data_IF_378425792901
#
_entry.id   IF_378425792901
#
_cell.length_a   1.000
_cell.length_b   1.000
_cell.length_c   1.000
_cell.angle_alpha   90.00
_cell.angle_beta   90.00
_cell.angle_gamma   90.00
#
_symmetry.space_group_name_H-M   'P 1'
#
loop_
_entity.id
_entity.type
_entity.pdbx_description
1 polymer ?
#
# COMPACT_ATOMS: atom_id res chain seq x y z
N UNK A 1 8.85 17.59 -2.55
CA UNK A 1 9.15 17.16 -3.69
C UNK A 1 8.55 16.27 -4.62
N UNK A 2 7.14 16.53 -5.00
CA UNK A 2 6.42 15.53 -6.36
C UNK A 2 5.63 17.00 -6.75
N UNK A 3 6.00 17.62 -8.08
CA UNK A 3 5.43 18.75 -8.59
C UNK A 3 4.43 18.16 -9.61
N UNK A 4 2.96 18.05 -8.87
CA UNK A 4 1.76 18.20 -10.00
C UNK A 4 2.14 18.54 -10.98
N UNK A 5 3.08 17.97 -12.11
CA UNK A 5 2.35 18.32 -13.63
C UNK A 5 1.55 17.47 -14.31
N UNK A 6 0.36 18.24 -14.10
CA UNK A 6 -0.80 17.39 -15.29
C UNK A 6 0.28 17.90 -16.43
N UNK A 7 0.85 16.97 -16.89
CA UNK A 7 1.38 17.05 -18.79
C UNK A 7 0.26 17.65 -19.56
N UNK A 8 -0.62 18.73 -19.82
CA UNK A 8 -1.30 19.14 -20.65
C UNK A 8 -0.80 18.64 -21.96
N UNK A 9 -1.52 17.49 -22.56
CA UNK A 9 -1.03 16.99 -24.16
C UNK A 9 -1.27 18.11 -24.81
N UNK A 10 -0.39 18.94 -25.13
CA UNK A 10 -0.74 19.95 -25.60
C UNK A 10 -1.28 20.07 -27.25
N UNK A 11 -0.69 18.98 -27.90
CA UNK A 11 -1.22 18.35 -29.41
C UNK A 11 -2.68 17.26 -28.98
N UNK A 12 -3.18 17.26 -28.23
CA UNK A 12 -4.64 17.00 -27.69
C UNK A 12 -5.65 18.14 -27.37
N UNK A 13 -4.82 19.26 -26.99
CA UNK A 13 -5.47 20.58 -26.64
C UNK A 13 -5.47 21.58 -28.01
N UNK A 14 -4.35 21.20 -28.81
CA UNK A 14 -4.61 21.32 -30.24
C UNK A 14 -5.81 21.56 -30.96
N UNK A 15 -5.73 20.02 -31.28
CA UNK A 15 -7.15 19.29 -31.83
C UNK A 15 -8.11 19.65 -31.14
N UNK A 16 -8.38 19.46 -30.18
CA UNK A 16 -9.96 20.39 -29.37
C UNK A 16 -9.93 22.00 -29.93
N UNK A 17 -8.79 22.80 -29.92
CA UNK A 17 -8.90 23.78 -30.48
C UNK A 17 -9.35 24.18 -31.71
N UNK A 18 -9.36 23.11 -32.80
CA UNK A 18 -8.40 22.93 -34.25
C UNK A 18 -10.30 22.96 -34.60
N UNK A 19 -10.78 21.60 -33.73
CA UNK A 19 -12.16 21.64 -33.81
C UNK A 19 -13.57 22.39 -33.34
N UNK A 20 -12.71 22.97 -32.16
CA UNK A 20 -13.56 24.02 -32.37
C UNK A 20 -13.78 25.30 -32.81
N UNK A 21 -12.55 25.65 -33.61
CA UNK A 21 -12.71 26.71 -34.54
C UNK A 21 -13.29 26.42 -36.04
N UNK A 22 -13.57 25.01 -35.81
CA UNK A 22 -14.48 24.75 -37.60
C UNK A 22 -15.75 24.38 -37.18
N UNK A 23 -16.05 24.49 -35.91
CA UNK A 23 -17.70 24.31 -35.31
C UNK A 23 -17.94 25.57 -35.74
N UNK A 24 -17.21 26.79 -35.15
CA UNK A 24 -17.43 28.26 -35.00
C UNK A 24 -17.37 29.25 -36.78
N UNK A 25 -16.42 28.71 -37.18
CA UNK A 25 -16.42 28.80 -38.81
C UNK A 25 -18.17 28.48 -39.54
N UNK A 26 -18.43 26.88 -39.54
CA UNK A 26 -19.08 26.34 -39.61
C UNK A 26 -20.92 26.94 -38.94
N UNK A 27 -20.73 27.67 -38.03
CA UNK A 27 -21.93 28.20 -37.72
C UNK A 27 -21.85 30.03 -38.03
N UNK A 28 -20.94 30.58 -38.44
CA UNK A 28 -20.53 32.14 -39.14
C UNK A 28 -21.21 32.14 -40.54
N UNK A 29 -20.65 30.83 -41.64
CA UNK A 29 -21.03 30.86 -42.97
C UNK A 29 -22.69 30.35 -42.98
N UNK A 30 -23.66 30.58 -41.86
CA UNK A 30 -24.75 29.91 -42.51
C UNK A 30 -25.80 31.23 -42.44
N UNK A 31 -25.14 32.44 -42.71
CA UNK A 31 -25.95 33.70 -42.40
C UNK A 31 -25.88 34.63 -43.90
N UNK A 32 -25.23 33.78 -44.67
CA UNK A 32 -25.03 34.38 -45.90
C UNK A 32 -24.85 33.64 -47.40
N UNK A 33 -25.69 32.73 -47.31
CA UNK A 33 -26.02 32.54 -49.01
C UNK A 33 -27.07 31.87 -49.06
N UNK A 34 -28.41 32.45 -49.44
CA UNK A 34 -29.55 31.87 -50.13
C UNK A 34 -29.15 31.19 -51.30
N UNK A 35 -28.74 30.19 -51.59
CA UNK A 35 -28.60 29.24 -52.13
C UNK A 35 -29.76 28.85 -52.97
N UNK A 36 -29.99 29.64 -54.20
CA UNK A 36 -30.79 28.90 -55.12
C UNK A 36 -30.68 27.28 -54.80
N UNK A 37 -31.81 26.69 -54.46
CA UNK A 37 -32.08 25.06 -54.76
C UNK A 37 -31.58 24.86 -56.67
N UNK A 38 -30.12 24.49 -56.60
CA UNK A 38 -29.97 24.17 -57.81
C UNK A 38 -30.16 22.01 -57.80
N UNK A 39 -31.57 22.24 -58.58
CA UNK A 39 -31.84 20.72 -59.03
C UNK A 39 -30.15 20.44 -59.96
N UNK A 40 -29.55 19.24 -59.82
CA UNK A 40 -28.51 19.10 -60.60
C UNK A 40 -29.58 17.76 -61.05
N UNK A 41 -29.41 18.93 -62.59
CA UNK A 41 -30.26 17.91 -63.97
C UNK A 41 -28.94 16.75 -64.46
N UNK A 42 -29.19 15.86 -64.32
CA UNK A 42 -28.75 14.59 -64.68
C UNK A 42 -28.25 15.08 -66.32
N UNK A 43 -29.16 15.27 -66.75
CA UNK A 43 -29.16 15.59 -68.07
C UNK A 43 -29.81 16.60 -69.16
N UNK A 44 -28.96 17.82 -69.33
CA UNK A 44 -29.41 18.97 -69.89
C UNK A 44 -30.02 18.58 -71.54
N UNK A 45 -29.86 17.60 -71.89
CA UNK A 45 -30.83 17.08 -73.06
C UNK A 45 -32.25 16.77 -72.50
N UNK A 46 -33.25 16.08 -71.46
CA UNK A 46 -33.71 15.48 -70.91
C UNK A 46 -33.93 16.12 -69.40
N UNK A 47 -34.14 17.35 -69.36
CA UNK A 47 -34.36 17.75 -68.28
C UNK A 47 -35.54 17.22 -67.48
N UNK A 48 -36.93 17.20 -68.05
CA UNK A 48 -38.19 16.64 -67.88
C UNK A 48 -38.29 15.04 -67.41
N UNK A 49 -37.45 14.08 -67.76
CA UNK A 49 -37.31 12.62 -67.65
C UNK A 49 -36.89 12.25 -66.48
N UNK A 50 -37.77 11.48 -65.61
CA UNK A 50 -36.96 10.86 -63.88
C UNK A 50 -35.87 10.11 -64.07
N UNK A 51 -35.11 10.52 -63.46
CA UNK A 51 -33.65 9.70 -64.04
C UNK A 51 -33.09 8.38 -63.22
N UNK A 52 -32.90 7.54 -63.69
CA UNK A 52 -32.86 6.73 -62.87
C UNK A 52 -31.07 6.00 -62.25
N UNK A 53 -30.93 5.49 -61.62
CA UNK A 53 -29.95 4.87 -60.85
C UNK A 53 -29.18 3.83 -61.23
N UNK A 54 -28.01 3.58 -61.59
CA UNK A 54 -27.32 2.14 -61.75
C UNK A 54 -26.63 1.56 -60.88
N UNK A 55 -26.95 0.86 -59.98
CA UNK A 55 -26.23 0.17 -59.07
C UNK A 55 -25.12 -0.41 -59.67
N UNK A 56 -24.60 -1.01 -60.20
CA UNK A 56 -23.63 -1.88 -60.74
C UNK A 56 -22.28 -0.53 -61.09
N UNK A 57 -22.91 0.60 -61.35
CA UNK A 57 -21.88 1.70 -61.53
C UNK A 57 -21.72 2.57 -60.31
N UNK A 58 -22.60 2.73 -59.31
CA UNK A 58 -22.92 4.07 -58.31
C UNK A 58 -22.83 5.54 -58.92
N UNK A 59 -24.05 5.28 -59.79
CA UNK A 59 -24.20 6.68 -60.33
C UNK A 59 -25.83 6.35 -61.07
N UNK A 60 -26.15 8.45 -61.01
CA UNK A 60 -27.23 8.58 -61.97
C UNK A 60 -27.13 8.53 -63.26
N UNK A 61 -28.16 8.01 -63.84
CA UNK A 61 -27.82 7.89 -65.41
C UNK A 61 -29.33 8.28 -66.36
N UNK A 62 -29.33 9.07 -67.37
CA UNK A 62 -30.33 9.13 -68.21
C UNK A 62 -31.13 8.47 -68.90
N UNK A 63 -32.01 7.92 -68.78
CA UNK A 63 -32.54 6.90 -69.33
C UNK A 63 -32.89 6.62 -70.72
N UNK A 64 -32.93 8.12 -71.57
CA UNK A 64 -32.94 8.73 -72.89
C UNK A 64 -31.57 8.45 -73.43
N UNK A 65 -30.22 9.04 -73.07
CA UNK A 65 -29.59 8.81 -73.66
C UNK A 65 -28.76 7.54 -72.85
N UNK A 66 -28.51 6.58 -72.19
CA UNK A 66 -27.72 5.45 -71.72
C UNK A 66 -28.30 4.54 -71.73
N UNK A 67 -29.61 4.57 -72.00
CA UNK A 67 -30.04 3.02 -71.98
C UNK A 67 -29.47 1.64 -72.98
N UNK A 68 -28.90 2.10 -74.18
CA UNK A 68 -28.04 0.97 -74.99
C UNK A 68 -26.91 0.76 -73.81
N UNK A 69 -26.38 1.56 -73.60
CA UNK A 69 -25.06 1.13 -72.11
C UNK A 69 -25.79 0.34 -71.06
N UNK A 70 -26.52 0.27 -70.59
CA UNK A 70 -27.11 -0.03 -69.04
C UNK A 70 -28.48 -1.46 -69.30
N UNK A 71 -28.06 -1.53 -70.45
CA UNK A 71 -29.00 -3.49 -70.67
C UNK A 71 -28.99 -3.87 -70.02
N UNK A 72 -27.66 -4.96 -69.69
CA UNK A 72 -26.81 -5.79 -68.59
C UNK A 72 -27.03 -5.22 -67.35
N UNK A 73 -27.17 -3.88 -66.98
CA UNK A 73 -26.77 -3.27 -65.57
C UNK A 73 -28.43 -3.28 -64.71
N UNK A 74 -28.09 -3.24 -63.56
CA UNK A 74 -29.31 -3.14 -62.61
C UNK A 74 -29.49 -1.76 -62.12
N UNK A 75 -30.60 -0.69 -62.94
CA UNK A 75 -30.91 0.15 -62.45
C UNK A 75 -31.94 0.39 -61.94
N UNK A 76 -32.78 1.41 -61.24
CA UNK A 76 -33.86 1.50 -60.50
C UNK A 76 -34.24 3.29 -60.64
N UNK A 77 -35.16 3.19 -60.38
CA UNK A 77 -35.70 4.76 -59.81
C UNK A 77 -34.85 5.47 -58.96
N UNK A 78 -34.10 6.61 -59.32
CA UNK A 78 -33.79 7.60 -58.21
C UNK A 78 -34.35 7.29 -56.97
N UNK A 79 -35.86 7.71 -56.70
CA UNK A 79 -36.35 8.15 -55.79
C UNK A 79 -36.21 6.22 -55.08
N UNK A 80 -36.65 5.19 -55.25
CA UNK A 80 -36.49 4.39 -54.62
C UNK A 80 -34.35 4.28 -54.77
N UNK A 81 -33.65 4.30 -55.37
CA UNK A 81 -32.39 3.99 -54.60
C UNK A 81 -32.24 5.05 -53.68
N UNK A 82 -32.41 6.35 -53.58
CA UNK A 82 -32.18 7.64 -52.42
C UNK A 82 -33.25 6.98 -51.50
N UNK A 83 -34.13 6.02 -51.65
CA UNK A 83 -35.08 5.30 -50.17
C UNK A 83 -33.92 4.58 -49.52
N UNK A 84 -33.90 3.45 -50.52
CA UNK A 84 -32.86 2.30 -50.37
C UNK A 84 -31.48 2.63 -49.70
N UNK A 85 -30.66 3.66 -50.30
CA UNK A 85 -29.57 3.99 -49.31
C UNK A 85 -29.42 4.98 -48.14
N UNK A 86 -30.37 5.69 -48.11
CA UNK A 86 -30.89 6.30 -46.77
C UNK A 86 -31.20 5.59 -45.87
N UNK A 87 -31.55 4.47 -46.06
CA UNK A 87 -32.28 3.47 -44.86
C UNK A 87 -30.88 2.35 -44.41
N UNK A 88 -29.59 1.77 -45.55
CA UNK A 88 -28.57 1.31 -45.42
C UNK A 88 -27.66 2.64 -44.68
N UNK A 89 -27.61 4.25 -44.44
CA UNK A 89 -26.99 5.13 -43.89
C UNK A 89 -27.80 5.20 -42.76
N UNK A 90 -29.36 4.48 -42.75
CA UNK A 90 -29.30 5.17 -41.07
C UNK A 90 -29.20 3.79 -40.40
N UNK A 91 -28.91 2.74 -40.94
CA UNK A 91 -28.10 1.32 -40.48
C UNK A 91 -26.85 1.45 -39.71
N UNK A 92 -26.04 1.96 -40.73
CA UNK A 92 -24.93 2.15 -40.67
C UNK A 92 -24.29 3.50 -39.13
N UNK A 93 -25.60 4.08 -39.33
CA UNK A 93 -25.38 5.17 -38.81
C UNK A 93 -25.57 4.81 -37.04
N UNK A 94 -26.51 3.95 -36.87
CA UNK A 94 -27.16 3.61 -35.86
C UNK A 94 -25.98 2.55 -35.04
N UNK A 95 -25.13 1.98 -36.20
CA UNK A 95 -24.13 1.14 -35.71
C UNK A 95 -22.87 1.81 -35.58
N UNK A 96 -22.61 2.68 -35.71
CA UNK A 96 -21.96 3.75 -35.48
C UNK A 96 -22.22 4.31 -34.07
N UNK A 97 -23.39 4.82 -33.67
CA UNK A 97 -24.10 5.12 -32.53
C UNK A 97 -23.69 4.29 -31.31
N UNK A 98 -24.05 3.06 -31.38
CA UNK A 98 -23.91 1.70 -30.42
C UNK A 98 -22.30 1.82 -30.43
N UNK A 99 -21.39 1.65 -31.12
CA UNK A 99 -20.05 1.15 -30.74
C UNK A 99 -19.38 2.49 -30.54
N UNK A 100 -19.61 3.72 -30.68
CA UNK A 100 -19.43 5.24 -29.76
C UNK A 100 -19.85 4.75 -28.35
N UNK A 101 -20.91 4.43 -28.44
CA UNK A 101 -21.57 4.20 -26.80
C UNK A 101 -20.85 2.36 -25.98
N UNK A 102 -20.05 1.96 -26.62
CA UNK A 102 -19.60 0.68 -26.23
C UNK A 102 -17.80 1.26 -26.02
N UNK A 103 -17.59 2.01 -26.32
CA UNK A 103 -16.31 2.53 -26.46
C UNK A 103 -16.22 3.76 -24.89
N UNK A 104 -17.07 4.61 -24.84
CA UNK A 104 -17.78 5.20 -23.97
C UNK A 104 -17.53 4.15 -22.61
N UNK A 105 -18.31 3.36 -22.78
CA UNK A 105 -18.65 2.13 -21.13
C UNK A 105 -17.02 2.27 -20.76
N UNK A 106 -16.32 1.34 -21.92
CA UNK A 106 -15.03 0.76 -21.87
C UNK A 106 -14.02 2.31 -21.06
N UNK A 107 -14.43 3.25 -21.77
CA UNK A 107 -13.43 4.12 -21.30
C UNK A 107 -13.81 4.86 -19.53
N UNK A 108 -14.95 4.81 -19.40
CA UNK A 108 -15.65 4.75 -18.06
C UNK A 108 -15.00 3.84 -16.92
N UNK A 109 -14.81 2.36 -17.29
CA UNK A 109 -14.82 1.45 -16.46
C UNK A 109 -12.71 1.60 -16.63
N UNK A 110 -12.21 2.28 -17.31
CA UNK A 110 -10.55 2.26 -17.30
C UNK A 110 -10.33 3.15 -16.33
N UNK A 111 -11.09 4.37 -16.40
CA UNK A 111 -11.32 5.71 -15.41
C UNK A 111 -11.88 5.07 -14.14
N UNK A 112 -12.38 4.19 -13.67
CA UNK A 112 -12.68 3.97 -12.40
C UNK A 112 -11.79 2.64 -12.37
N UNK A 113 -10.70 1.82 -12.94
CA UNK A 113 -9.68 0.95 -12.79
C UNK A 113 -8.36 2.01 -12.36
N UNK A 114 -8.60 3.37 -12.88
CA UNK A 114 -7.31 3.95 -12.54
C UNK A 114 -7.45 4.50 -11.15
N UNK A 115 -9.17 4.77 -10.40
CA UNK A 115 -9.06 5.36 -9.52
C UNK A 115 -8.91 4.30 -8.02
N UNK A 116 -9.39 2.67 -8.79
CA UNK A 116 -9.11 1.79 -7.66
C UNK A 116 -7.88 1.92 -7.31
N UNK A 117 -7.05 1.65 -8.71
CA UNK A 117 -5.54 1.35 -8.39
C UNK A 117 -4.48 2.58 -7.42
N UNK A 118 -5.23 3.61 -7.88
CA UNK A 118 -4.66 4.92 -6.72
C UNK A 118 -4.98 4.18 -5.21
N UNK A 119 -6.57 3.99 -4.84
CA UNK A 119 -6.55 3.58 -3.89
C UNK A 119 -5.94 2.77 -3.43
N UNK A 120 -5.87 1.54 -4.01
CA UNK A 120 -4.66 0.29 -3.95
C UNK A 120 -3.28 0.45 -2.78
N UNK A 121 -2.49 1.35 -4.20
CA UNK A 121 -1.84 2.07 -3.90
C UNK A 121 -1.40 2.80 -2.58
N UNK A 122 -2.02 3.90 -1.96
CA UNK A 122 -2.06 4.76 -0.77
C UNK A 122 -2.42 3.45 0.16
N UNK A 123 -3.43 2.51 0.12
CA UNK A 123 -3.75 2.19 0.78
C UNK A 123 -2.37 0.66 1.49
N UNK A 124 -2.20 -0.11 -0.27
CA UNK A 124 -0.53 -0.72 0.60
C UNK A 124 0.80 0.09 1.22
N UNK A 125 0.93 1.43 0.57
CA UNK A 125 1.72 2.18 1.46
C UNK A 125 1.64 2.17 2.94
N UNK A 126 0.16 2.28 2.87
CA UNK A 126 -0.05 2.56 4.35
C UNK A 126 0.21 1.26 5.51
N UNK A 127 0.38 0.35 4.74
CA UNK A 127 0.29 -1.00 5.55
C UNK A 127 1.62 -1.49 5.68
N UNK A 128 2.46 -0.86 4.70
CA UNK A 128 3.85 -1.54 4.40
C UNK A 128 3.86 -0.41 5.79
N UNK A 129 3.94 0.98 5.85
CA UNK A 129 4.74 2.07 6.79
C UNK A 129 3.82 1.49 8.52
N UNK A 130 2.99 0.80 8.34
CA UNK A 130 2.47 0.11 9.79
C UNK A 130 3.24 -1.10 9.99
N UNK A 131 3.33 -1.89 9.39
CA UNK A 131 4.29 -2.98 9.80
C UNK A 131 5.61 -2.74 10.24
N UNK A 132 6.30 -1.13 9.26
CA UNK A 132 7.81 -1.47 9.46
C UNK A 132 7.64 -0.40 11.22
N UNK A 133 6.89 0.15 11.40
CA UNK A 133 6.50 1.08 12.58
C UNK A 133 6.37 0.12 13.59
N UNK A 134 5.34 -0.73 13.23
CA UNK A 134 5.45 -2.05 14.58
C UNK A 134 7.12 -2.53 14.66
N UNK A 135 7.81 -3.43 13.55
CA UNK A 135 9.22 -3.32 14.24
C UNK A 135 9.78 -2.38 14.77
N UNK A 136 9.82 -1.19 14.42
CA UNK A 136 10.91 -0.11 14.71
C UNK A 136 10.55 -0.09 16.52
N UNK A 137 9.05 0.10 16.87
CA UNK A 137 8.45 0.38 18.25
C UNK A 137 9.03 -0.97 19.28
N UNK A 138 9.17 -1.60 18.44
CA UNK A 138 9.72 -3.32 19.10
C UNK A 138 10.79 -2.73 19.87
N UNK A 139 11.63 -2.82 18.57
CA UNK A 139 13.22 -2.52 18.99
C UNK A 139 13.45 -1.22 19.63
N UNK A 140 12.73 -0.30 19.66
CA UNK A 140 12.85 0.85 20.96
C UNK A 140 12.80 0.48 22.02
N UNK A 141 11.68 -0.25 22.23
CA UNK A 141 11.36 -1.13 23.50
C UNK A 141 11.98 -2.11 24.50
N UNK A 142 12.18 -3.09 23.44
CA UNK A 142 13.66 -3.81 23.72
C UNK A 142 15.21 -3.03 24.13
N UNK A 143 15.26 -2.21 23.13
CA UNK A 143 16.74 -1.22 23.73
C UNK A 143 16.42 -0.53 25.07
N UNK A 144 15.59 0.31 25.37
CA UNK A 144 15.05 1.21 26.47
C UNK A 144 14.83 0.02 27.53
N UNK A 145 14.05 -1.06 27.53
CA UNK A 145 14.48 -2.09 28.83
C UNK A 145 15.71 -2.56 28.84
N UNK A 146 16.43 -3.49 27.88
CA UNK A 146 17.73 -3.03 28.13
C UNK A 146 18.71 -2.29 29.03
N UNK A 147 18.85 -0.88 28.73
CA UNK A 147 19.43 0.29 29.41
C UNK A 147 18.24 0.27 30.44
N UNK A 148 17.48 -0.09 30.92
CA UNK A 148 16.72 0.01 32.15
C UNK A 148 17.36 -1.09 33.46
N UNK A 149 17.34 -1.80 32.36
CA UNK A 149 18.39 -3.14 33.63
C UNK A 149 19.63 -3.38 33.99
N UNK A 150 20.28 -2.47 32.49
CA UNK A 150 22.24 -1.65 33.09
C UNK A 150 21.85 -0.97 34.16
N UNK A 151 21.09 0.19 34.27
CA UNK A 151 21.24 1.38 35.11
C UNK A 151 20.28 0.67 36.82
N UNK A 152 19.33 -0.54 36.50
CA UNK A 152 19.54 -1.53 37.83
C UNK A 152 20.96 -1.79 38.44
N UNK A 153 21.10 -2.25 37.42
CA UNK A 153 22.48 -3.21 38.12
C UNK A 153 23.85 -2.34 38.31
N UNK A 154 23.65 -1.03 37.60
CA UNK A 154 24.44 -0.03 38.22
C UNK A 154 24.01 1.01 39.62
N UNK A 155 22.82 1.26 39.58
CA UNK A 155 22.42 1.28 40.76
C UNK A 155 22.48 0.15 42.33
N UNK A 156 22.37 -0.90 41.83
CA UNK A 156 22.61 -1.72 43.11
C UNK A 156 24.15 -2.16 43.79
N UNK A 157 25.05 -2.02 42.42
CA UNK A 157 26.51 -2.47 42.61
C UNK A 157 26.73 -1.36 42.90
N UNK A 158 26.69 0.27 42.64
CA UNK A 158 26.54 1.60 43.04
C UNK A 158 26.84 1.90 44.99
N UNK A 159 25.41 0.99 45.08
CA UNK A 159 25.10 1.01 46.89
C UNK A 159 25.95 -0.04 47.28
N UNK A 160 26.29 -1.18 46.67
CA UNK A 160 27.21 -2.09 47.41
C UNK A 160 28.51 -1.33 47.76
N UNK A 161 29.04 -0.94 46.71
CA UNK A 161 29.82 -0.22 46.73
C UNK A 161 30.20 0.87 47.45
N UNK A 162 29.29 1.79 47.85
CA UNK A 162 29.07 2.79 48.78
C UNK A 162 29.18 2.49 50.29
N UNK A 163 28.43 1.44 50.56
CA UNK A 163 28.17 0.44 51.56
C UNK A 163 29.45 0.06 52.69
N UNK A 164 29.96 -0.80 51.79
CA UNK A 164 31.81 -1.23 51.92
C UNK A 164 32.74 0.24 52.23
N UNK A 165 32.26 1.33 51.34
CA UNK A 165 33.14 2.61 51.34
C UNK A 165 33.32 2.97 52.72
N UNK A 166 31.86 2.79 52.60
CA UNK A 166 31.34 3.67 54.34
C UNK A 166 32.13 2.88 55.65
N UNK A 167 31.89 1.36 55.72
CA UNK A 167 32.56 0.54 56.96
C UNK A 167 34.27 0.43 56.60
N UNK A 168 34.78 0.71 55.61
CA UNK A 168 36.31 0.83 55.60
C UNK A 168 36.49 2.58 56.51
N UNK A 169 36.00 3.27 55.65
CA UNK A 169 36.19 4.51 56.44
C UNK A 169 35.67 4.41 57.77
N UNK A 170 34.71 4.24 58.75
CA UNK A 170 34.68 4.23 59.95
C UNK A 170 35.83 2.98 60.90
N UNK A 171 36.16 2.10 59.53
CA UNK A 171 37.00 1.26 60.41
C UNK A 171 38.83 2.05 60.73
N UNK A 172 38.60 2.85 58.93
CA UNK A 172 40.45 4.17 59.48
C UNK A 172 40.11 4.78 60.50
N UNK A 173 38.58 5.56 60.42
CA UNK A 173 38.83 6.26 62.21
C UNK A 173 39.18 5.68 63.11
N UNK A 174 38.59 4.09 63.61
CA UNK A 174 38.34 3.46 64.77
C UNK A 174 40.31 3.41 64.68
N UNK A 175 40.64 2.75 63.83
CA UNK A 175 42.36 2.78 63.57
C UNK A 175 43.25 4.08 64.24
N UNK A 176 42.58 5.04 63.31
CA UNK A 176 43.33 6.37 63.85
C UNK A 176 43.17 6.79 65.53
N UNK A 177 41.85 6.60 65.41
CA UNK A 177 41.62 7.18 67.16
C UNK A 177 42.44 6.29 68.02
N UNK A 178 42.51 5.43 67.82
CA UNK A 178 43.71 3.97 68.52
C UNK A 178 44.96 4.31 68.48
N UNK A 179 45.53 4.80 67.33
CA UNK A 179 47.11 5.30 66.71
C UNK A 179 47.18 6.05 67.86
N UNK A 180 46.28 7.89 67.48
CA UNK A 180 46.42 8.90 68.54
C UNK A 180 46.53 8.21 69.96
N UNK A 181 45.65 7.47 70.51
CA UNK A 181 45.75 7.09 72.23
C UNK A 181 47.03 6.42 72.39
N UNK A 182 47.30 5.67 71.67
CA UNK A 182 48.95 4.85 71.83
C UNK A 182 49.59 6.14 72.16
N UNK A 183 49.79 6.62 70.74
CA UNK A 183 50.74 8.20 70.44
C UNK A 183 50.83 9.43 72.05
N UNK A 184 49.65 9.59 72.46
CA UNK A 184 49.45 10.14 73.81
C UNK A 184 50.00 9.26 75.11
N UNK A 185 49.63 8.00 75.34
CA UNK A 185 49.94 6.91 76.32
C UNK A 185 51.41 7.04 76.03
N UNK A 186 52.46 7.07 74.71
CA UNK A 186 53.56 7.06 74.69
C UNK A 186 54.21 8.31 74.76
N UNK A 187 54.12 9.57 75.38
CA UNK A 187 54.08 10.68 76.08
C UNK A 187 54.31 10.78 77.44
N UNK A 188 53.24 9.88 77.81
CA UNK A 188 53.55 9.97 79.31
C UNK A 188 54.72 9.11 80.39
N UNK A 189 55.06 9.61 81.28
CA UNK A 189 56.39 9.29 82.17
C UNK A 189 56.63 8.79 83.37
N UNK A 190 56.97 7.88 83.81
CA UNK A 190 56.64 7.19 85.27
C UNK A 190 55.43 6.67 85.78
N UNK A 191 54.57 7.50 87.22
CA UNK A 191 53.68 6.85 87.35
C UNK A 191 52.23 6.94 86.87
N UNK A 192 52.16 8.14 85.90
CA UNK A 192 51.40 8.05 84.78
C UNK A 192 51.34 7.08 84.14
N UNK A 193 52.32 6.89 83.43
CA UNK A 193 52.25 5.72 82.53
C UNK A 193 51.97 4.11 82.66
N UNK A 194 52.42 3.91 84.01
CA UNK A 194 52.46 2.58 84.66
C UNK A 194 51.18 2.33 85.16
N UNK A 195 49.87 3.62 85.30
CA UNK A 195 48.75 3.10 86.14
C UNK A 195 48.01 2.91 84.70
N UNK A 196 48.03 3.57 83.45
CA UNK A 196 47.02 3.23 81.88
C UNK A 196 47.59 2.45 80.83
N UNK A 197 49.17 2.27 81.09
CA UNK A 197 49.68 1.65 79.46
C UNK A 197 48.79 -0.08 79.00
N UNK A 198 48.40 -0.83 80.22
CA UNK A 198 47.59 -1.71 79.92
C UNK A 198 46.52 -1.90 79.28
N UNK A 199 45.79 -1.33 79.53
CA UNK A 199 44.58 -0.39 79.01
C UNK A 199 44.34 -0.41 77.82
N UNK A 200 45.41 1.05 77.37
CA UNK A 200 45.96 1.39 76.51
C UNK A 200 46.49 0.32 75.28
N UNK A 201 47.39 -0.90 76.12
CA UNK A 201 48.07 -1.78 75.27
C UNK A 201 47.05 -3.00 75.04
N UNK A 202 46.48 -3.28 75.73
CA UNK A 202 45.15 -3.95 75.15
C UNK A 202 44.07 -4.12 74.70
N UNK A 203 43.52 -2.41 74.58
CA UNK A 203 42.93 -2.17 73.31
C UNK A 203 43.29 -1.70 71.73
N UNK A 204 44.82 -1.39 71.56
CA UNK A 204 45.49 -1.89 70.65
C UNK A 204 45.77 -3.25 70.14
N UNK A 205 45.87 -3.97 71.01
CA UNK A 205 45.81 -5.68 70.23
C UNK A 205 44.60 -5.75 70.16
N UNK A 206 43.53 -5.46 70.29
CA UNK A 206 42.12 -5.81 69.93
C UNK A 206 41.63 -5.44 68.63
N UNK A 207 42.23 -3.97 68.66
CA UNK A 207 42.19 -3.97 67.32
C UNK A 207 43.25 -4.33 65.94
N UNK A 208 44.18 -4.32 66.81
CA UNK A 208 45.57 -5.56 65.45
C UNK A 208 44.64 -6.28 65.46
N UNK A 209 43.97 -7.37 65.73
CA UNK A 209 43.45 -8.60 66.05
C UNK A 209 41.99 -8.51 64.85
N UNK A 210 41.89 -7.25 64.40
CA UNK A 210 40.34 -6.89 63.41
C UNK A 210 40.61 -7.37 61.97
N UNK A 211 40.47 -8.44 61.19
CA UNK A 211 40.59 -8.73 59.89
C UNK A 211 40.88 -7.80 58.90
N UNK A 212 41.20 -7.95 58.46
CA UNK A 212 42.00 -6.84 57.10
C UNK A 212 40.41 -6.64 56.10
N UNK A 213 40.22 -5.46 55.42
CA UNK A 213 38.88 -5.17 54.69
C UNK A 213 39.10 -6.27 53.17
N UNK A 214 38.38 -6.68 52.39
CA UNK A 214 38.13 -7.36 51.77
C UNK A 214 37.50 -6.63 50.36
N UNK A 215 38.02 -6.27 49.37
CA UNK A 215 37.34 -5.94 47.85
C UNK A 215 36.11 -7.15 47.94
N UNK A 216 34.95 -6.33 47.66
CA UNK A 216 34.07 -7.14 47.04
C UNK A 216 33.94 -7.44 45.63
N UNK A 217 33.88 -9.32 45.82
CA UNK A 217 34.39 -9.79 44.00
C UNK A 217 32.33 -9.41 43.70
N UNK A 218 33.11 -9.09 42.13
CA UNK A 218 31.39 -8.66 41.09
C UNK A 218 30.74 -7.72 41.56
N UNK A 219 31.47 -6.52 41.96
CA UNK A 219 30.79 -5.22 42.32
C UNK A 219 30.93 -4.28 40.89
N UNK A 220 31.64 -4.52 39.76
CA UNK A 220 31.28 -4.20 38.49
C UNK A 220 30.64 -4.62 37.90
N UNK A 221 30.13 -3.75 36.59
CA UNK A 221 28.87 -4.00 36.09
C UNK A 221 29.39 -5.41 35.36
N UNK A 222 28.15 -6.59 34.66
CA UNK A 222 28.27 -7.35 33.93
C UNK A 222 28.24 -7.39 32.75
N UNK A 223 29.16 -6.76 32.13
CA UNK A 223 29.18 -6.54 30.68
C UNK A 223 28.50 -7.68 29.69
N UNK A 224 29.17 -8.68 30.19
CA UNK A 224 28.72 -10.03 29.42
C UNK A 224 27.55 -10.37 29.74
N UNK A 225 26.89 -10.24 30.77
CA UNK A 225 25.44 -10.33 31.09
C UNK A 225 24.54 -9.50 29.82
N UNK A 226 24.94 -8.53 29.90
CA UNK A 226 24.59 -7.31 28.97
C UNK A 226 24.25 -7.33 27.42
N UNK A 227 25.70 -7.62 27.27
CA UNK A 227 25.78 -7.41 25.53
C UNK A 227 26.07 -9.05 24.96
N UNK A 228 26.43 -10.23 25.71
CA UNK A 228 25.88 -11.48 25.21
C UNK A 228 25.32 -11.77 24.54
N UNK A 229 25.20 -11.91 22.83
CA UNK A 229 24.19 -12.62 21.99
C UNK A 229 23.14 -11.51 21.92
N UNK A 230 23.58 -10.16 22.45
CA UNK A 230 22.13 -9.10 22.16
C UNK A 230 21.18 -9.44 20.95
N UNK A 231 21.74 -9.10 19.53
CA UNK A 231 21.08 -8.93 18.90
C UNK A 231 20.54 -10.42 18.22
N UNK A 232 21.02 -11.27 18.89
CA UNK A 232 20.26 -12.56 18.58
C UNK A 232 18.85 -13.17 19.68
N UNK A 233 19.26 -12.46 20.63
CA UNK A 233 18.02 -12.94 21.66
C UNK A 233 17.01 -11.61 21.36
N UNK A 234 17.41 -10.01 20.91
CA UNK A 234 16.25 -9.51 20.29
C UNK A 234 15.83 -9.86 19.30
N UNK A 235 16.25 -10.37 18.28
CA UNK A 235 16.07 -11.21 16.78
C UNK A 235 14.79 -12.51 17.12
N UNK A 236 15.30 -13.30 18.35
CA UNK A 236 14.30 -14.11 18.54
C UNK A 236 12.93 -13.78 19.59
N UNK A 237 13.12 -12.89 20.21
CA UNK A 237 11.79 -12.32 20.45
C UNK A 237 11.18 -11.90 19.59
N UNK A 238 11.89 -10.94 18.42
CA UNK A 238 11.14 -9.87 17.26
C UNK A 238 10.47 -11.67 16.98
N UNK A 239 10.89 -12.71 16.04
CA UNK A 239 10.38 -13.68 15.40
C UNK A 239 9.15 -13.80 16.16
N UNK A 240 8.58 -13.99 17.55
CA UNK A 240 7.88 -14.14 18.65
C UNK A 240 6.75 -13.66 18.10
N UNK A 241 6.86 -12.06 17.95
CA UNK A 241 6.07 -11.30 17.47
C UNK A 241 5.41 -11.14 15.94
N UNK A 242 6.12 -11.41 15.34
CA UNK A 242 5.99 -11.37 13.79
C UNK A 242 4.75 -12.84 13.51
N UNK A 243 3.40 -12.38 13.28
CA UNK A 243 2.76 -13.67 12.63
C UNK A 243 3.01 -13.70 11.33
N UNK A 244 3.91 -15.03 10.98
CA UNK A 244 3.83 -15.80 9.55
C UNK A 244 2.80 -16.29 9.01
N UNK A 245 1.90 -15.97 7.94
CA UNK A 245 0.49 -16.87 7.48
C UNK A 245 0.87 -17.00 6.29
N UNK A 246 0.93 -19.01 6.23
CA UNK A 246 1.55 -19.50 4.90
C UNK A 246 0.61 -18.51 3.75
N UNK A 247 -0.63 -18.13 3.97
CA UNK A 247 -1.39 -17.75 2.77
C UNK A 247 -1.84 -16.64 2.78
N UNK A 248 -1.41 -16.17 2.09
CA UNK A 248 -1.84 -14.63 1.12
C UNK A 248 -2.83 -14.09 0.43
N UNK A 249 -4.07 -13.86 0.77
CA UNK A 249 -5.30 -13.13 0.05
C UNK A 249 -4.77 -11.65 -0.85
N UNK A 250 -5.17 -12.56 -2.26
CA UNK A 250 -4.40 -11.00 -3.31
C UNK A 250 -6.27 -10.69 -3.68
N UNK A 251 -5.74 -9.34 -3.17
CA UNK A 251 -7.06 -8.62 -3.76
C UNK A 251 -7.46 -8.41 -5.01
N UNK A 252 -6.60 -8.58 -6.04
CA UNK A 252 -6.65 -8.31 -7.42
C UNK A 252 -7.71 -9.58 -8.26
N UNK A 253 -7.62 -10.88 -7.78
CA UNK A 253 -8.50 -12.03 -7.89
C UNK A 253 -9.64 -12.24 -7.68
N UNK A 254 -10.37 -11.35 -6.35
CA UNK A 254 -11.69 -11.17 -6.21
C UNK A 254 -12.28 -11.02 -7.14
N UNK A 255 -12.89 -11.72 -7.67
CA UNK A 255 -14.13 -12.35 -9.12
C UNK A 255 -15.09 -12.43 -8.25
N UNK A 256 -16.12 -11.45 -8.87
CA UNK A 256 -17.66 -11.71 -8.42
C UNK A 256 -18.37 -12.07 -9.46
N UNK A 257 -18.53 -13.29 -9.69
CA UNK A 257 -19.91 -14.03 -10.12
C UNK A 257 -20.45 -13.76 -9.85
N UNK A 258 -22.14 -13.67 -10.71
CA UNK A 258 -23.48 -13.37 -10.20
C UNK A 258 -24.17 -14.61 -10.97
N UNK A 259 -24.52 -15.54 -10.76
CA UNK A 259 -25.46 -16.95 -11.46
C UNK A 259 -26.88 -16.73 -10.54
N UNK A 260 -27.75 -16.32 -11.47
CA UNK A 260 -29.22 -16.36 -11.40
C UNK A 260 -29.65 -17.74 -11.71
N UNK A 261 -29.89 -18.15 -11.01
CA UNK A 261 -30.96 -20.15 -11.15
C UNK A 261 -32.16 -19.65 -10.59
N UNK A 262 -33.59 -19.71 -11.43
CA UNK A 262 -34.37 -19.92 -11.57
C UNK A 262 -35.54 -19.58 -10.08
N UNK A 263 -34.82 -19.37 -9.02
CA UNK A 263 -35.13 -18.59 -8.00
C UNK A 263 -33.81 -17.66 -6.88
N UNK A 264 -33.54 -18.34 -6.91
CA UNK A 264 -31.75 -17.97 -6.17
C UNK A 264 -31.21 -17.12 -6.74
N UNK A 265 -30.06 -15.88 -6.00
CA UNK A 265 -29.22 -15.23 -6.49
C UNK A 265 -27.61 -15.96 -6.08
N UNK A 266 -26.85 -16.70 -6.74
CA UNK A 266 -25.55 -16.95 -6.36
C UNK A 266 -24.55 -16.00 -6.46
N UNK A 267 -23.75 -15.34 -5.00
CA UNK A 267 -22.96 -14.29 -5.22
C UNK A 267 -21.94 -15.37 -5.23
N UNK A 268 -20.37 -15.59 -6.45
CA UNK A 268 -19.58 -16.55 -6.72
C UNK A 268 -18.33 -15.59 -6.44
N UNK A 269 -17.96 -15.54 -5.08
CA UNK A 269 -16.21 -14.67 -5.15
C UNK A 269 -15.41 -16.08 -5.13
N UNK A 270 -14.73 -15.92 -6.39
CA UNK A 270 -13.26 -16.34 -6.35
C UNK A 270 -12.09 -15.92 -5.55
N UNK A 271 -11.30 -16.31 -4.62
CA UNK A 271 -10.21 -15.95 -4.11
C UNK A 271 -8.67 -16.60 -4.93
N UNK A 272 -7.80 -16.33 -5.08
CA UNK A 272 -6.75 -16.73 -5.47
C UNK A 272 -5.96 -16.59 -3.89
N UNK A 273 -5.47 -17.67 -3.70
CA UNK A 273 -4.15 -17.05 -2.66
C UNK A 273 -2.96 -17.72 -2.96
N UNK A 274 -2.22 -17.22 -2.73
CA UNK A 274 -0.86 -17.11 -2.85
C UNK A 274 -0.15 -17.97 -1.73
N UNK A 275 0.24 -19.15 -2.16
CA UNK A 275 1.53 -19.48 -1.10
C UNK A 275 2.47 -19.27 -1.26
N UNK A 276 3.59 -19.36 -0.03
CA UNK A 276 4.92 -19.21 -0.15
C UNK A 276 5.92 -20.19 -0.83
N UNK A 277 5.21 -20.90 -1.39
CA UNK A 277 5.91 -21.99 -2.46
C UNK A 277 5.38 -21.77 -3.80
N UNK A 278 5.13 -20.88 -4.51
CA UNK A 278 4.44 -20.51 -5.53
C UNK A 278 3.16 -21.37 -6.48
N UNK A 279 2.80 -22.27 -5.42
CA UNK A 279 1.56 -23.00 -5.32
C UNK A 279 0.27 -21.99 -5.44
N UNK A 280 -1.04 -21.86 -6.23
CA UNK A 280 -1.82 -21.07 -6.43
C UNK A 280 -2.84 -22.22 -5.74
N UNK A 281 -3.89 -21.54 -4.86
CA UNK A 281 -4.99 -22.34 -4.08
C UNK A 281 -6.36 -21.11 -4.33
N UNK A 282 -7.30 -21.70 -4.97
CA UNK A 282 -8.63 -21.09 -5.04
C UNK A 282 -9.00 -21.46 -3.81
N UNK A 283 -10.18 -20.20 -3.34
CA UNK A 283 -10.85 -20.78 -2.75
C UNK A 283 -12.21 -20.00 -2.93
N UNK A 284 -13.54 -20.52 -3.20
CA UNK A 284 -14.29 -20.12 -3.98
C UNK A 284 -15.42 -19.59 -2.80
N UNK A 285 -15.99 -18.73 -2.43
CA UNK A 285 -17.32 -18.40 -1.31
C UNK A 285 -18.32 -18.46 -2.30
N UNK A 286 -19.32 -19.32 -1.92
CA UNK A 286 -20.50 -19.39 -2.72
C UNK A 286 -21.28 -18.49 -1.62
N UNK A 287 -21.88 -17.66 -1.72
CA UNK A 287 -23.29 -16.64 -1.43
C UNK A 287 -24.66 -17.29 -2.11
N UNK A 288 -25.34 -17.24 -1.61
CA UNK A 288 -26.59 -17.60 -1.83
C UNK A 288 -27.80 -17.46 -1.39
N UNK A 289 -28.53 -16.06 -2.19
CA UNK A 289 -29.61 -14.69 -1.50
C UNK A 289 -31.00 -15.66 -2.45
N UNK A 290 -31.83 -16.52 -1.36
CA UNK A 290 -32.94 -16.98 -1.25
C UNK A 290 -34.15 -15.72 -1.89
N UNK A 291 -34.94 -15.77 -1.83
CA UNK A 291 -36.12 -14.84 -2.58
C UNK A 291 -37.00 -14.73 -0.47
N UNK A 292 -36.47 -15.16 -0.01
CA UNK A 292 -37.27 -15.15 1.64
C UNK A 292 -36.14 -14.30 2.91
N UNK A 293 -35.94 -13.64 2.43
CA UNK A 293 -34.73 -12.64 3.36
C UNK A 293 -33.81 -13.17 4.31
N UNK A 294 -33.00 -14.29 4.02
CA UNK A 294 -32.45 -14.97 4.90
C UNK A 294 -31.30 -15.31 3.72
N UNK A 295 -30.15 -14.59 4.48
CA UNK A 295 -28.76 -14.52 3.88
C UNK A 295 -28.04 -16.46 4.55
N UNK A 296 -28.01 -17.05 3.85
CA UNK A 296 -27.19 -18.31 3.69
C UNK A 296 -25.88 -18.35 3.46
N UNK A 297 -24.47 -17.55 4.29
CA UNK A 297 -23.46 -18.03 3.67
C UNK A 297 -23.02 -19.45 3.40
N UNK A 298 -22.03 -20.02 2.67
CA UNK A 298 -21.70 -21.60 2.99
C UNK A 298 -20.49 -21.40 1.72
N UNK A 299 -19.56 -21.43 2.66
CA UNK A 299 -18.33 -21.29 2.37
C UNK A 299 -17.69 -22.42 1.75
N UNK A 300 -17.61 -22.99 0.56
CA UNK A 300 -17.03 -24.25 0.21
C UNK A 300 -15.72 -24.09 -0.46
N UNK A 301 -14.32 -24.30 0.53
CA UNK A 301 -13.08 -24.55 -0.07
C UNK A 301 -13.13 -25.74 -1.39
N UNK A 302 -12.77 -25.07 -1.94
CA UNK A 302 -12.44 -25.94 -3.33
C UNK A 302 -10.81 -25.78 -3.41
N UNK A 303 -10.03 -26.75 -3.02
CA UNK A 303 -8.32 -26.85 -3.17
C UNK A 303 -8.19 -27.50 -4.35
N UNK A 304 -7.83 -26.78 -5.49
CA UNK A 304 -7.26 -27.06 -6.30
C UNK A 304 -5.74 -27.17 -6.59
N UNK A 305 -5.07 -28.61 -6.08
CA UNK A 305 -3.36 -27.81 -6.59
C UNK A 305 -3.29 -28.20 -8.29
N UNK A 306 -2.77 -26.44 -8.54
CA UNK A 306 -2.20 -26.66 -9.64
C UNK A 306 -0.60 -26.75 -9.66
N UNK A 307 -0.04 -27.85 -9.77
CA UNK A 307 1.45 -28.39 -10.22
C UNK A 307 1.98 -27.83 -10.80
#
# INVERSE_FOLDING_TARGET
FLQDETSINVSLKELADSFAKRQSESSRETEKEKEEEKEEVVCVKHPDVPYWYCEDEDRAVCPVCEFSLHQSHKVVPVEEAVSDLKEQLKSDLKSLQDKRNTYKQVEETYNEMREHMKKQLLSTERQIRAEFNKLQQFLKEEEESRLAALREEEEQKGRTISREMKMIEEQISSLSDSISAVEEELQKHSVPFLSSYKDTQSRARAQSSVSDPQLVSGALIDVAKHLGNLSFRVWEKMKEKVHFSPVILDPNTANCYLIENNDEVDVIFFLVLKNFFDSFIYIVFKYSISHKDKWKCQCTIYIRHII
#
